data_IF_652245089926
#
_entry.id   IF_652245089926
#
_cell.length_a   1.000
_cell.length_b   1.000
_cell.length_c   1.000
_cell.angle_alpha   90.00
_cell.angle_beta   90.00
_cell.angle_gamma   90.00
#
_symmetry.space_group_name_H-M   'P 1'
#
loop_
_entity.id
_entity.type
_entity.pdbx_description
1 polymer ?
#
# COMPACT_ATOMS: atom_id res chain seq x y z
N UNK A 1 -30.97 -20.45 -9.49
CA UNK A 1 -29.77 -19.14 -8.70
C UNK A 1 -29.67 -18.33 -10.28
N UNK A 2 -29.48 -17.05 -10.36
CA UNK A 2 -29.38 -15.96 -11.63
C UNK A 2 -27.96 -16.48 -11.68
N UNK A 3 -27.56 -15.58 -12.85
CA UNK A 3 -25.96 -15.64 -12.73
C UNK A 3 -25.40 -14.82 -12.18
N UNK A 4 -26.56 -13.65 -11.85
CA UNK A 4 -25.58 -12.31 -10.66
C UNK A 4 -25.75 -12.86 -9.20
N UNK A 5 -26.39 -13.56 -8.52
CA UNK A 5 -26.41 -13.96 -7.73
C UNK A 5 -25.15 -15.34 -7.26
N UNK A 6 -24.70 -15.94 -8.13
CA UNK A 6 -24.07 -16.93 -8.12
C UNK A 6 -22.32 -15.86 -8.24
N UNK A 7 -22.17 -14.59 -9.34
CA UNK A 7 -21.19 -13.82 -9.34
C UNK A 7 -21.23 -13.42 -7.96
N UNK A 8 -22.24 -12.88 -7.57
CA UNK A 8 -21.75 -11.75 -6.04
C UNK A 8 -21.92 -12.67 -4.95
N UNK A 9 -22.37 -13.95 -5.01
CA UNK A 9 -22.53 -14.71 -3.41
C UNK A 9 -21.22 -16.12 -3.37
N UNK A 10 -20.54 -16.30 -4.59
CA UNK A 10 -20.14 -17.14 -4.79
C UNK A 10 -18.38 -16.18 -5.25
N UNK A 11 -18.35 -16.22 -6.59
CA UNK A 11 -17.42 -15.83 -7.26
C UNK A 11 -16.48 -14.70 -7.01
N UNK A 12 -17.28 -13.28 -6.31
CA UNK A 12 -16.73 -12.59 -5.94
C UNK A 12 -15.98 -12.83 -4.64
N UNK A 13 -16.36 -13.58 -3.88
CA UNK A 13 -16.11 -13.50 -2.22
C UNK A 13 -14.62 -14.07 -2.26
N UNK A 14 -14.63 -15.32 -3.13
CA UNK A 14 -13.79 -16.38 -3.41
C UNK A 14 -12.54 -16.00 -4.13
N UNK A 15 -12.66 -14.60 -5.04
CA UNK A 15 -11.51 -13.58 -5.70
C UNK A 15 -11.26 -12.94 -4.60
N UNK A 16 -11.77 -12.47 -3.79
CA UNK A 16 -11.67 -11.23 -2.93
C UNK A 16 -10.23 -11.06 -2.15
N UNK A 17 -10.06 -11.65 -1.78
CA UNK A 17 -8.71 -12.43 -1.35
C UNK A 17 -7.11 -11.96 -2.10
N UNK A 18 -7.38 -12.45 -3.63
CA UNK A 18 -6.48 -12.53 -4.59
C UNK A 18 -6.48 -10.93 -5.08
N UNK A 19 -7.32 -10.61 -5.47
CA UNK A 19 -7.84 -8.95 -5.53
C UNK A 19 -6.76 -7.86 -4.44
N UNK A 20 -7.50 -8.32 -3.06
CA UNK A 20 -6.62 -7.40 -2.47
C UNK A 20 -5.45 -7.93 -2.18
N UNK A 21 -5.01 -8.84 -2.55
CA UNK A 21 -3.18 -9.16 -2.59
C UNK A 21 -2.82 -8.03 -3.68
N UNK A 22 -3.26 -8.31 -5.32
CA UNK A 22 -3.06 -7.38 -6.11
C UNK A 22 -3.35 -5.85 -5.93
N UNK A 23 -3.67 -5.46 -4.85
CA UNK A 23 -3.77 -3.98 -3.96
C UNK A 23 -2.94 -3.68 -3.24
N UNK A 24 -2.10 -5.02 -2.38
CA UNK A 24 -1.15 -5.06 -1.38
C UNK A 24 0.09 -4.37 -2.33
N UNK A 25 -0.06 -4.86 -3.35
CA UNK A 25 1.39 -4.65 -4.79
C UNK A 25 1.04 -3.40 -5.07
N UNK A 26 -0.22 -3.09 -5.66
CA UNK A 26 -0.49 -1.96 -6.03
C UNK A 26 -0.24 -1.05 -5.22
N UNK A 27 -0.64 -0.89 -3.98
CA UNK A 27 -0.78 0.62 -3.23
C UNK A 27 1.31 1.05 -3.18
N UNK A 28 2.00 -0.10 -3.15
CA UNK A 28 3.36 0.55 -3.17
C UNK A 28 4.34 0.55 -4.62
N UNK A 29 3.29 0.21 -5.65
CA UNK A 29 3.61 1.18 -6.59
C UNK A 29 3.23 2.03 -7.29
N UNK A 30 1.43 2.61 -6.49
CA UNK A 30 0.87 3.69 -6.81
C UNK A 30 1.63 4.59 -6.03
N UNK A 31 2.65 4.23 -5.17
CA UNK A 31 3.15 5.63 -3.86
C UNK A 31 4.62 5.88 -4.34
N UNK A 32 5.61 4.86 -4.92
CA UNK A 32 6.75 5.22 -6.15
C UNK A 32 6.22 5.85 -7.62
N UNK A 33 5.20 5.91 -8.19
CA UNK A 33 5.06 6.31 -9.40
C UNK A 33 4.33 8.14 -8.61
N UNK A 34 3.40 7.80 -7.80
CA UNK A 34 3.50 9.43 -6.99
C UNK A 34 4.71 10.32 -6.65
N UNK A 35 5.51 9.77 -5.90
CA UNK A 35 6.93 10.42 -5.68
C UNK A 35 7.92 11.05 -7.02
N UNK A 36 7.79 9.63 -7.71
CA UNK A 36 8.25 10.26 -9.08
C UNK A 36 7.75 11.49 -9.57
N UNK A 37 6.62 11.27 -10.21
CA UNK A 37 5.07 11.97 -11.01
C UNK A 37 6.08 13.60 -10.02
N UNK A 38 5.78 13.94 -8.36
CA UNK A 38 5.62 14.86 -7.64
C UNK A 38 7.34 15.12 -7.83
N UNK A 39 8.05 14.64 -8.35
CA UNK A 39 9.91 14.39 -8.77
C UNK A 39 10.11 15.51 -10.27
N UNK A 40 9.23 14.99 -11.14
CA UNK A 40 9.31 15.72 -12.83
C UNK A 40 8.58 16.20 -12.50
N UNK A 41 7.35 16.43 -12.58
CA UNK A 41 6.27 17.16 -12.53
C UNK A 41 5.93 18.54 -12.08
N UNK A 42 5.79 17.95 -10.49
CA UNK A 42 5.23 18.62 -9.25
C UNK A 42 6.28 19.89 -9.09
N UNK A 43 5.70 21.07 -8.72
CA UNK A 43 6.21 22.20 -8.48
C UNK A 43 6.07 21.97 -6.60
N UNK A 44 5.34 21.17 -6.40
CA UNK A 44 4.77 20.95 -4.90
C UNK A 44 4.59 19.53 -4.44
N UNK A 45 5.23 18.92 -3.24
CA UNK A 45 4.75 18.00 -2.38
C UNK A 45 6.06 17.18 -2.05
N UNK A 46 6.51 16.13 -1.68
CA UNK A 46 7.27 15.73 -0.54
C UNK A 46 8.22 14.74 -1.67
N UNK A 47 8.08 14.25 -2.82
CA UNK A 47 9.04 14.22 -4.02
C UNK A 47 9.90 15.83 -4.52
N UNK A 48 9.02 16.14 -4.96
CA UNK A 48 9.77 17.65 -5.20
C UNK A 48 10.55 18.38 -4.29
N UNK A 49 10.24 18.41 -2.76
CA UNK A 49 11.15 19.02 -1.16
C UNK A 49 12.31 18.18 -1.32
N UNK A 50 12.04 17.02 -1.57
CA UNK A 50 13.21 16.01 -1.17
C UNK A 50 14.05 16.48 -2.18
N UNK A 51 13.83 16.84 -3.66
CA UNK A 51 14.78 17.05 -4.79
C UNK A 51 15.26 18.28 -4.49
N UNK A 52 14.63 19.60 -4.32
CA UNK A 52 14.91 20.63 -3.58
C UNK A 52 15.84 20.70 -2.42
N UNK A 53 15.74 20.08 -1.53
CA UNK A 53 16.63 19.91 -0.31
C UNK A 53 17.88 19.17 -0.75
N UNK A 54 17.75 18.31 -1.42
CA UNK A 54 18.89 17.20 -1.71
C UNK A 54 20.12 18.51 -2.61
N UNK A 55 19.06 19.33 -3.65
CA UNK A 55 20.15 20.33 -4.49
C UNK A 55 20.58 21.80 -3.62
N UNK A 56 20.06 21.93 -2.35
CA UNK A 56 20.29 22.97 -1.85
C UNK A 56 21.22 22.47 -0.61
N UNK A 57 22.16 20.96 -0.58
CA UNK A 57 23.11 19.91 0.17
C UNK A 57 22.43 20.12 1.81
N UNK A 58 20.96 20.56 2.12
CA UNK A 58 20.22 20.64 3.36
C UNK A 58 20.18 18.98 3.44
N UNK A 59 21.07 18.67 4.40
CA UNK A 59 21.11 16.85 4.77
C UNK A 59 19.93 17.11 5.85
N UNK A 60 19.90 17.77 6.60
CA UNK A 60 19.11 17.78 7.99
C UNK A 60 17.46 17.74 7.52
N UNK A 61 17.06 18.82 6.31
CA UNK A 61 15.91 18.89 5.62
C UNK A 61 15.70 17.62 5.22
N UNK A 62 16.30 16.87 4.38
CA UNK A 62 16.64 16.16 3.46
C UNK A 62 16.23 14.20 3.61
N UNK A 63 16.73 14.47 5.27
CA UNK A 63 16.34 13.11 6.01
C UNK A 63 14.98 13.32 6.54
N UNK A 64 14.79 14.67 7.15
CA UNK A 64 13.43 14.76 7.61
C UNK A 64 12.24 14.74 6.24
N UNK A 65 12.05 14.84 4.94
CA UNK A 65 11.70 14.38 4.07
C UNK A 65 11.65 12.93 3.84
N UNK A 66 12.53 12.34 3.97
CA UNK A 66 12.73 11.09 3.93
C UNK A 66 11.69 9.86 4.85
N UNK A 67 11.88 10.66 6.56
CA UNK A 67 11.03 10.27 7.25
C UNK A 67 9.66 10.51 6.92
N UNK A 68 9.09 11.25 6.81
CA UNK A 68 7.84 11.92 5.85
C UNK A 68 6.89 10.58 5.17
N UNK A 69 8.05 10.79 3.99
CA UNK A 69 7.68 10.26 2.39
C UNK A 69 7.75 8.26 3.53
N UNK A 70 8.47 7.87 4.10
CA UNK A 70 8.31 6.54 4.51
C UNK A 70 7.35 6.39 5.36
N UNK A 71 6.69 7.31 6.37
CA UNK A 71 5.58 7.19 7.08
C UNK A 71 3.88 7.74 6.26
N UNK A 72 4.42 8.03 5.05
CA UNK A 72 3.18 8.40 4.43
C UNK A 72 2.98 7.21 3.80
N UNK A 73 4.54 6.70 2.87
CA UNK A 73 4.40 4.92 2.39
C UNK A 73 3.36 4.00 2.69
N UNK A 74 4.32 3.80 4.36
CA UNK A 74 3.18 2.75 5.41
C UNK A 74 2.17 3.15 5.87
N UNK A 75 1.59 4.11 6.22
CA UNK A 75 0.38 4.70 6.53
C UNK A 75 -0.42 4.08 5.37
N UNK A 76 -0.27 4.18 3.95
CA UNK A 76 -0.92 4.26 2.58
C UNK A 76 -0.99 2.60 3.05
N UNK A 77 0.20 1.48 3.07
CA UNK A 77 0.08 0.05 2.62
C UNK A 77 -0.79 -0.76 4.28
N UNK A 78 -0.66 0.63 4.90
CA UNK A 78 -1.38 0.23 6.62
C UNK A 78 -2.64 0.13 6.26
N UNK A 79 -3.65 1.27 5.48
CA UNK A 79 -4.50 1.47 5.10
C UNK A 79 -4.90 0.42 4.37
N UNK A 80 -4.03 -0.13 3.28
CA UNK A 80 -5.14 -1.09 2.08
C UNK A 80 -5.16 -2.54 3.56
N UNK A 81 -3.88 -2.92 4.26
CA UNK A 81 -4.38 -4.24 4.92
C UNK A 81 -5.08 -3.67 6.22
N UNK A 82 -5.63 -2.55 6.65
CA UNK A 82 -7.02 -2.83 7.19
C UNK A 82 -7.85 -2.77 6.58
N UNK A 83 -8.47 -2.29 5.28
CA UNK A 83 -9.28 -2.73 4.30
C UNK A 83 -9.32 -3.93 3.83
N UNK A 84 -8.41 -4.54 3.99
CA UNK A 84 -8.69 -6.40 3.98
C UNK A 84 -8.94 -6.77 5.10
N UNK A 85 -8.46 -6.14 6.66
CA UNK A 85 -9.73 -7.14 7.40
C UNK A 85 -10.70 -7.00 7.77
N UNK A 86 -11.46 -5.51 7.00
CA UNK A 86 -12.61 -5.07 7.13
C UNK A 86 -13.43 -5.91 6.03
N UNK A 87 -12.93 -6.09 4.97
CA UNK A 87 -13.34 -6.87 3.64
C UNK A 87 -13.61 -8.37 3.46
N UNK A 88 -12.46 -8.99 4.00
CA UNK A 88 -12.67 -10.24 4.49
C UNK A 88 -12.62 -10.55 5.92
N UNK A 89 -13.38 -10.14 6.87
CA UNK A 89 -12.86 -10.98 8.26
C UNK A 89 -12.90 -12.48 8.49
N UNK A 90 -13.77 -13.39 7.19
CA UNK A 90 -13.48 -14.63 7.71
C UNK A 90 -12.47 -15.66 7.36
N UNK A 91 -11.30 -14.84 6.69
CA UNK A 91 -10.17 -15.20 6.12
C UNK A 91 -9.06 -15.16 6.67
N UNK A 92 -9.01 -15.71 8.34
CA UNK A 92 -8.59 -15.31 9.14
C UNK A 92 -7.24 -16.68 8.94
N UNK A 93 -6.30 -16.54 7.85
CA UNK A 93 -5.27 -17.44 7.79
C UNK A 93 -4.08 -16.93 8.16
N UNK A 94 -3.59 -16.24 8.88
CA UNK A 94 -2.59 -15.46 9.10
C UNK A 94 -2.03 -16.29 10.67
N UNK A 95 -2.45 -17.57 10.94
CA UNK A 95 -2.01 -18.12 12.08
C UNK A 95 -0.79 -19.20 11.26
N UNK A 96 0.81 -18.25 11.93
CA UNK A 96 1.62 -19.10 11.39
C UNK A 96 1.91 -20.28 12.57
N UNK A 97 1.24 -21.33 12.04
CA UNK A 97 1.36 -22.68 13.10
C UNK A 97 2.83 -22.87 12.65
N UNK A 98 3.76 -22.18 13.37
CA UNK A 98 4.82 -22.91 13.48
C UNK A 98 4.66 -24.48 14.15
N UNK A 99 4.64 -25.23 13.30
CA UNK A 99 4.56 -26.78 13.78
C UNK A 99 6.00 -27.05 14.30
N UNK A 100 6.59 -26.48 15.48
CA UNK A 100 7.73 -27.54 15.92
C UNK A 100 7.20 -28.87 16.04
N UNK A 101 7.90 -29.65 15.13
CA UNK A 101 8.38 -31.39 15.01
C UNK A 101 10.00 -31.64 15.20
N UNK A 102 10.49 -31.80 16.58
CA UNK A 102 11.39 -31.77 17.63
C UNK A 102 12.07 -33.21 16.80
#
# INVERSE_FOLDING_TARGET
ASRWQTFRELELPSAMPYILTGMEVGIVLATIGAVVGEYLAGNEGLGHLAVETLAAFEVDALFAVIVLLTLLGFLLYVAVVALRRVLIPWHESVTVRTRTDN
#
